data_IF_106240445433
#
_entry.id   IF_106240445433
#
_cell.length_a   1.000
_cell.length_b   1.000
_cell.length_c   1.000
_cell.angle_alpha   90.00
_cell.angle_beta   90.00
_cell.angle_gamma   90.00
#
_symmetry.space_group_name_H-M   'P 1'
#
loop_
_entity.id
_entity.type
_entity.pdbx_description
1 polymer ?
#
# COMPACT_ATOMS: atom_id res chain seq x y z
N UNK A 1 -23.89 8.52 -15.20
CA UNK A 1 -22.17 8.22 -14.92
C UNK A 1 -22.02 9.80 -14.28
N UNK A 2 -21.50 9.93 -13.27
CA UNK A 2 -20.72 10.75 -12.18
C UNK A 2 -20.38 12.01 -12.68
N UNK A 3 -19.95 11.87 -13.69
CA UNK A 3 -18.88 13.05 -14.70
C UNK A 3 -19.50 14.13 -15.41
N UNK A 4 -21.12 13.33 -15.63
CA UNK A 4 -21.43 14.72 -16.37
C UNK A 4 -20.85 14.93 -17.69
N UNK A 5 -20.01 13.61 -18.20
CA UNK A 5 -19.36 13.77 -19.33
C UNK A 5 -20.23 13.13 -20.29
N UNK A 6 -19.36 13.57 -21.79
CA UNK A 6 -19.92 12.94 -22.68
C UNK A 6 -19.16 11.96 -23.69
N UNK A 7 -19.77 10.72 -24.52
CA UNK A 7 -18.04 10.53 -25.05
C UNK A 7 -19.25 10.31 -26.64
N UNK A 8 -18.18 10.63 -27.69
CA UNK A 8 -19.03 10.87 -28.97
C UNK A 8 -17.51 9.72 -29.75
N UNK A 9 -18.25 8.90 -30.79
CA UNK A 9 -17.65 8.32 -31.44
C UNK A 9 -17.62 8.54 -32.91
N UNK A 10 -16.51 8.55 -33.71
CA UNK A 10 -16.82 8.11 -35.05
C UNK A 10 -16.55 7.34 -35.80
N UNK A 11 -16.85 6.59 -36.55
CA UNK A 11 -16.13 5.04 -37.25
C UNK A 11 -16.01 5.42 -38.63
N UNK A 12 -15.89 4.92 -39.36
CA UNK A 12 -15.46 5.16 -41.16
C UNK A 12 -14.62 3.82 -41.07
N UNK A 13 -15.84 2.60 -42.06
CA UNK A 13 -14.84 1.25 -42.30
C UNK A 13 -14.13 1.71 -43.29
N UNK A 14 -12.57 0.92 -43.14
CA UNK A 14 -11.52 1.08 -43.84
C UNK A 14 -10.63 2.23 -43.29
N UNK A 15 -11.65 3.50 -42.41
CA UNK A 15 -10.40 4.69 -42.74
C UNK A 15 -10.22 4.37 -40.65
N UNK A 16 -11.26 4.02 -39.80
CA UNK A 16 -10.45 3.64 -38.51
C UNK A 16 -11.47 4.86 -37.77
N UNK A 17 -11.70 4.79 -36.21
CA UNK A 17 -12.70 5.50 -35.35
C UNK A 17 -12.31 6.14 -34.51
N UNK A 18 -12.59 7.23 -34.54
CA UNK A 18 -12.30 8.58 -33.16
C UNK A 18 -13.56 8.35 -32.08
N UNK A 19 -12.50 8.06 -30.67
CA UNK A 19 -13.66 7.97 -29.51
C UNK A 19 -13.19 9.78 -29.65
N UNK A 20 -13.64 10.58 -28.95
CA UNK A 20 -13.40 11.88 -28.24
C UNK A 20 -14.86 11.85 -27.03
N UNK A 21 -13.71 12.43 -26.07
CA UNK A 21 -14.51 12.38 -24.46
C UNK A 21 -14.38 14.04 -24.07
N UNK A 22 -15.50 14.16 -23.54
CA UNK A 22 -16.09 15.45 -23.38
C UNK A 22 -16.25 15.48 -21.88
N UNK A 23 -15.32 16.11 -20.93
CA UNK A 23 -15.79 16.27 -19.13
C UNK A 23 -15.58 17.52 -18.84
N UNK A 24 -16.86 18.36 -17.84
CA UNK A 24 -16.91 19.33 -17.62
C UNK A 24 -15.96 19.54 -16.62
N UNK A 25 -14.84 20.16 -16.69
CA UNK A 25 -14.04 20.25 -15.44
C UNK A 25 -14.19 22.37 -15.04
N UNK A 26 -14.63 22.03 -13.69
CA UNK A 26 -14.22 23.05 -13.34
C UNK A 26 -13.07 23.95 -13.61
N UNK A 27 -13.50 25.37 -14.07
CA UNK A 27 -11.97 25.87 -14.55
C UNK A 27 -11.00 26.33 -13.14
N UNK A 28 -10.10 25.64 -12.87
CA UNK A 28 -9.44 26.13 -11.63
C UNK A 28 -9.30 28.00 -11.23
N UNK A 29 -10.01 28.33 -11.00
CA UNK A 29 -9.49 30.36 -10.38
C UNK A 29 -8.75 29.74 -9.82
N UNK A 30 -7.79 30.70 -9.36
CA UNK A 30 -6.02 30.77 -8.93
C UNK A 30 -6.45 30.20 -7.46
N UNK A 31 -6.35 28.50 -7.59
CA UNK A 31 -5.87 27.87 -6.14
C UNK A 31 -4.79 27.91 -5.47
N UNK A 32 -4.45 28.48 -4.82
CA UNK A 32 -3.46 28.65 -4.04
C UNK A 32 -2.72 27.44 -4.43
N UNK A 33 -1.47 27.12 -4.78
CA UNK A 33 -0.32 25.48 -5.00
C UNK A 33 -1.27 24.44 -3.95
N UNK A 34 -1.43 23.25 -4.24
CA UNK A 34 -2.01 22.40 -3.28
C UNK A 34 -0.82 22.30 -2.54
N UNK A 35 -0.12 22.72 -1.13
CA UNK A 35 0.48 22.48 -0.26
C UNK A 35 0.23 20.63 -0.39
N UNK A 36 0.75 19.85 -1.19
CA UNK A 36 1.36 18.52 -1.47
C UNK A 36 1.59 18.40 0.27
N UNK A 37 0.06 17.78 0.70
CA UNK A 37 0.66 17.20 2.36
C UNK A 37 1.19 16.24 2.31
N UNK A 38 1.99 16.32 2.31
CA UNK A 38 3.50 14.93 2.10
C UNK A 38 3.05 14.83 4.03
N UNK A 39 2.28 13.36 3.58
CA UNK A 39 2.05 13.04 5.05
C UNK A 39 3.17 12.08 5.54
N UNK A 40 3.72 12.28 6.55
CA UNK A 40 4.53 11.58 7.09
C UNK A 40 4.45 10.38 6.85
N UNK A 41 5.46 9.12 6.06
CA UNK A 41 4.88 7.79 5.88
C UNK A 41 6.01 7.61 6.92
N UNK A 42 5.47 6.69 7.48
CA UNK A 42 6.14 6.27 8.98
C UNK A 42 6.96 5.14 7.78
N UNK A 43 8.54 5.31 8.31
CA UNK A 43 9.59 4.42 8.12
C UNK A 43 9.25 3.11 8.74
N UNK A 44 9.33 2.07 7.82
CA UNK A 44 9.51 0.92 8.98
C UNK A 44 11.34 0.87 8.98
N UNK A 45 11.29 0.42 10.25
CA UNK A 45 12.89 0.07 10.96
C UNK A 45 13.78 -0.80 9.86
N UNK A 46 14.87 -0.73 9.16
CA UNK A 46 15.08 -1.19 7.78
C UNK A 46 15.11 -1.15 6.72
N UNK A 47 14.04 -0.44 6.27
CA UNK A 47 13.27 -0.14 4.83
C UNK A 47 12.83 -1.43 4.36
N UNK A 48 11.71 -1.59 4.30
CA UNK A 48 10.58 -2.46 3.67
C UNK A 48 11.25 -2.72 2.45
N UNK A 49 11.48 -4.04 1.68
CA UNK A 49 11.63 -3.58 0.50
C UNK A 49 10.73 -5.04 -0.58
N UNK A 50 10.03 -4.04 -1.50
CA UNK A 50 8.78 -4.94 -2.59
C UNK A 50 9.46 -5.40 -3.73
N UNK A 51 9.26 -6.48 -3.96
CA UNK A 51 8.95 -6.68 -5.10
C UNK A 51 8.13 -7.00 -6.41
N UNK A 52 7.66 -5.92 -7.47
CA UNK A 52 6.88 -5.70 -8.01
C UNK A 52 7.05 -6.66 -9.24
N UNK A 53 5.97 -7.53 -9.95
CA UNK A 53 5.77 -8.51 -10.96
C UNK A 53 4.24 -7.58 -11.75
N UNK A 54 4.67 -6.97 -13.27
CA UNK A 54 3.71 -6.79 -14.15
C UNK A 54 4.05 -6.53 -15.45
N UNK A 55 3.37 -7.13 -16.16
CA UNK A 55 4.19 -7.22 -17.61
C UNK A 55 3.83 -5.85 -18.21
N UNK A 56 3.22 -4.63 -17.97
CA UNK A 56 3.46 -3.56 -18.07
C UNK A 56 4.37 -2.89 -17.58
N UNK A 57 4.87 -1.93 -18.45
CA UNK A 57 6.29 -1.47 -18.06
C UNK A 57 5.61 0.09 -17.16
N UNK A 58 4.47 0.59 -17.96
CA UNK A 58 3.86 1.94 -17.41
C UNK A 58 3.23 1.64 -15.83
N UNK A 59 2.80 0.66 -15.45
CA UNK A 59 1.93 0.25 -14.28
C UNK A 59 3.24 -0.42 -12.91
N UNK A 60 4.40 -0.79 -13.51
CA UNK A 60 5.49 -0.44 -12.75
C UNK A 60 6.23 0.77 -12.74
N UNK A 61 6.26 1.62 -13.15
CA UNK A 61 6.89 2.57 -13.22
C UNK A 61 5.69 3.95 -12.43
N UNK A 62 4.67 3.69 -12.41
CA UNK A 62 3.60 4.28 -11.72
C UNK A 62 3.65 3.75 -10.63
N UNK A 63 3.76 2.15 -9.96
CA UNK A 63 3.57 1.47 -8.90
C UNK A 63 4.89 2.03 -8.03
N UNK A 64 6.37 2.08 -8.89
CA UNK A 64 7.10 2.32 -8.26
C UNK A 64 7.43 3.87 -7.76
N UNK A 65 6.68 5.07 -8.78
CA UNK A 65 6.49 6.54 -7.87
C UNK A 65 6.13 6.64 -7.24
N UNK A 66 4.58 5.51 -6.66
CA UNK A 66 3.55 5.78 -6.21
C UNK A 66 4.29 5.27 -4.19
N UNK A 67 5.58 4.02 -4.53
CA UNK A 67 6.13 3.23 -3.29
C UNK A 67 7.31 4.48 -2.83
N UNK A 68 7.75 4.95 -3.90
CA UNK A 68 9.20 5.89 -3.61
C UNK A 68 8.91 7.11 -2.37
N UNK A 69 7.72 7.66 -2.46
CA UNK A 69 6.63 8.49 -1.66
C UNK A 69 6.50 8.07 -0.17
N UNK A 70 6.53 7.11 0.04
CA UNK A 70 6.81 6.12 1.09
C UNK A 70 8.11 5.46 2.01
N UNK A 71 9.06 5.41 1.42
CA UNK A 71 10.59 5.09 1.63
C UNK A 71 10.15 3.53 1.16
N UNK A 72 9.71 3.12 0.93
CA UNK A 72 9.57 1.52 0.57
C UNK A 72 10.48 1.34 -0.46
N UNK A 73 11.23 0.55 -0.72
CA UNK A 73 12.44 0.04 -1.81
C UNK A 73 11.72 -0.84 -2.69
N UNK A 74 11.88 -0.48 -4.37
CA UNK A 74 10.97 -1.28 -5.14
C UNK A 74 11.85 -1.57 -5.84
N UNK A 75 11.78 -3.17 -6.41
CA UNK A 75 12.21 -3.97 -7.56
C UNK A 75 11.38 -4.11 -8.17
N UNK A 76 10.76 -3.98 -9.46
CA UNK A 76 10.38 -4.20 -10.71
C UNK A 76 10.90 -5.62 -11.77
N UNK A 77 10.05 -6.39 -12.22
CA UNK A 77 10.36 -7.35 -12.61
C UNK A 77 9.34 -7.49 -14.05
N UNK A 78 9.10 -7.78 -15.34
CA UNK A 78 8.60 -7.72 -16.36
C UNK A 78 8.20 -9.08 -16.02
N UNK A 79 9.21 -10.22 -15.93
CA UNK A 79 8.84 -12.02 -16.51
C UNK A 79 9.25 -12.68 -15.18
N UNK A 80 9.01 -13.65 -15.38
CA UNK A 80 9.09 -15.17 -14.18
C UNK A 80 10.62 -15.08 -14.20
N UNK A 81 11.43 -14.96 -15.23
CA UNK A 81 12.92 -14.83 -15.04
C UNK A 81 13.32 -14.11 -14.18
N UNK A 82 13.11 -13.04 -14.57
CA UNK A 82 13.69 -11.25 -14.13
C UNK A 82 13.34 -11.63 -12.64
N UNK A 83 12.10 -12.07 -12.00
CA UNK A 83 11.55 -12.16 -10.90
C UNK A 83 12.63 -13.45 -10.09
N UNK A 84 12.72 -14.20 -10.83
CA UNK A 84 13.83 -15.31 -9.86
C UNK A 84 15.15 -14.70 -9.76
N UNK A 85 15.25 -14.30 -10.92
CA UNK A 85 16.98 -13.78 -10.73
C UNK A 85 17.38 -12.66 -9.40
N UNK A 86 15.94 -11.51 -9.61
CA UNK A 86 15.95 -10.53 -8.24
C UNK A 86 15.74 -11.33 -6.77
N UNK A 87 15.24 -12.53 -6.40
CA UNK A 87 15.20 -13.33 -5.57
C UNK A 87 16.43 -14.14 -5.42
N UNK A 88 17.15 -13.98 -6.20
CA UNK A 88 18.63 -15.22 -5.86
C UNK A 88 19.54 -13.95 -5.26
N UNK A 89 19.46 -12.68 -5.95
CA UNK A 89 20.26 -11.41 -5.39
C UNK A 89 20.33 -11.37 -4.01
N UNK A 90 18.94 -10.89 -3.73
CA UNK A 90 18.33 -9.96 -2.61
C UNK A 90 17.56 -10.47 -2.01
N UNK A 91 17.10 -10.24 -0.76
CA UNK A 91 15.64 -10.34 -0.18
C UNK A 91 14.36 -9.68 -0.20
N UNK A 92 13.22 -9.77 -0.36
CA UNK A 92 12.18 -8.86 -0.26
C UNK A 92 11.26 -9.56 1.05
N UNK A 93 10.94 -8.20 1.58
CA UNK A 93 9.85 -8.45 2.53
C UNK A 93 7.92 -9.03 1.56
N UNK A 94 7.98 -8.51 0.75
CA UNK A 94 6.58 -9.10 0.27
C UNK A 94 6.60 -8.83 -0.98
N UNK A 95 5.85 -9.83 -1.83
CA UNK A 95 5.58 -9.71 -3.97
C UNK A 95 4.27 -9.10 -4.05
N UNK A 96 4.19 -7.88 -4.62
CA UNK A 96 3.25 -7.63 -5.67
C UNK A 96 3.28 -7.99 -6.62
N UNK A 97 2.18 -8.58 -7.32
CA UNK A 97 2.24 -9.58 -8.51
C UNK A 97 0.54 -9.43 -9.09
N UNK A 98 0.84 -8.83 -10.74
CA UNK A 98 -0.27 -8.45 -10.99
C UNK A 98 -0.89 -10.40 -11.40
N UNK A 99 -2.53 -10.17 -11.42
CA UNK A 99 -2.94 -11.83 -11.87
C UNK A 99 -2.96 -11.96 -12.90
N UNK A 100 -3.10 -10.73 -13.84
CA UNK A 100 -3.47 -11.39 -14.92
C UNK A 100 -2.50 -10.50 -16.21
N UNK A 101 -1.70 -11.62 -16.23
CA UNK A 101 0.10 -11.26 -17.17
C UNK A 101 -0.16 -12.11 -18.28
N UNK A 102 0.21 -12.06 -19.45
CA UNK A 102 0.73 -12.76 -21.01
C UNK A 102 1.86 -13.59 -20.15
N UNK A 103 1.38 -15.14 -20.57
CA UNK A 103 2.33 -16.41 -20.21
C UNK A 103 2.42 -16.99 -19.40
N UNK A 104 2.67 -16.05 -18.33
CA UNK A 104 1.84 -16.34 -16.74
C UNK A 104 1.24 -15.83 -15.91
N UNK A 105 0.14 -16.58 -15.29
CA UNK A 105 -0.34 -15.50 -14.59
C UNK A 105 0.23 -15.65 -12.90
N UNK A 106 -0.57 -14.90 -12.35
CA UNK A 106 -0.19 -14.67 -10.70
C UNK A 106 -0.25 -15.52 -9.93
N UNK A 107 -1.27 -16.84 -10.45
CA UNK A 107 -1.32 -18.42 -9.43
C UNK A 107 -0.42 -19.01 -9.89
N UNK A 108 0.52 -19.08 -11.09
CA UNK A 108 1.42 -19.50 -11.72
C UNK A 108 2.49 -19.17 -10.49
N UNK A 109 2.17 -17.87 -10.83
CA UNK A 109 3.69 -17.54 -10.38
C UNK A 109 4.06 -17.39 -8.83
N UNK A 110 2.84 -17.44 -8.06
CA UNK A 110 2.95 -18.03 -6.38
C UNK A 110 3.12 -19.53 -6.37
N UNK A 111 2.40 -20.46 -7.13
CA UNK A 111 3.04 -21.77 -6.94
C UNK A 111 4.58 -22.15 -7.24
N UNK A 112 5.12 -21.59 -8.42
CA UNK A 112 6.35 -21.88 -8.87
C UNK A 112 7.33 -21.04 -7.42
N UNK A 113 6.46 -19.99 -6.80
CA UNK A 113 7.64 -19.50 -5.64
C UNK A 113 7.56 -20.32 -4.56
N UNK A 114 6.57 -21.60 -4.31
CA UNK A 114 6.28 -22.45 -3.37
C UNK A 114 6.98 -23.61 -3.72
N UNK A 115 7.44 -23.72 -4.29
CA UNK A 115 8.27 -25.00 -5.24
C UNK A 115 9.60 -24.60 -5.22
N UNK A 116 9.92 -23.21 -5.27
CA UNK A 116 11.13 -23.22 -5.82
C UNK A 116 12.26 -23.43 -4.34
N UNK A 117 13.38 -23.52 -5.32
CA UNK A 117 14.54 -23.88 -3.86
C UNK A 117 15.10 -23.14 -3.33
N UNK A 118 14.76 -21.54 -3.53
CA UNK A 118 15.05 -20.70 -3.03
C UNK A 118 14.47 -20.33 -1.61
N UNK A 119 14.82 -20.93 -0.35
CA UNK A 119 14.25 -20.88 0.49
C UNK A 119 13.34 -19.90 1.21
N UNK A 120 13.87 -18.16 0.89
CA UNK A 120 12.92 -17.17 1.02
C UNK A 120 11.53 -16.70 -0.13
N UNK A 121 12.43 -17.54 -1.00
CA UNK A 121 10.80 -17.65 -1.91
C UNK A 121 9.74 -18.68 -1.76
N UNK A 122 9.58 -19.34 -0.96
CA UNK A 122 8.91 -19.82 -0.85
C UNK A 122 7.51 -19.51 0.58
N UNK A 123 8.64 -18.62 1.29
CA UNK A 123 8.07 -17.83 2.47
C UNK A 123 7.39 -16.77 1.92
N UNK A 124 8.03 -16.00 0.86
CA UNK A 124 7.78 -14.69 0.77
C UNK A 124 6.10 -14.28 0.85
N UNK A 125 5.47 -13.76 1.31
CA UNK A 125 4.49 -12.80 1.26
C UNK A 125 4.08 -12.24 0.06
N UNK A 126 2.71 -12.73 -0.68
CA UNK A 126 2.73 -12.23 -2.25
C UNK A 126 1.13 -11.51 -1.89
N UNK A 127 0.98 -10.68 -2.57
CA UNK A 127 -0.66 -9.93 -3.00
C UNK A 127 -0.50 -9.94 -4.00
N UNK A 128 -1.98 -10.36 -4.30
CA UNK A 128 -2.47 -10.12 -5.73
C UNK A 128 -2.44 -8.77 -6.12
N UNK A 129 -2.34 -8.60 -7.55
CA UNK A 129 -2.68 -7.24 -8.05
C UNK A 129 -3.87 -7.63 -9.04
N UNK A 130 -4.90 -7.07 -8.76
CA UNK A 130 -6.32 -7.46 -9.83
C UNK A 130 -7.41 -6.14 -10.29
N UNK A 131 -7.66 -6.16 -11.83
CA UNK A 131 -8.58 -5.35 -12.03
C UNK A 131 -9.86 -6.06 -11.89
N UNK A 132 -10.20 -7.14 -11.16
CA UNK A 132 -11.33 -7.67 -11.30
C UNK A 132 -11.79 -8.18 -9.49
N UNK A 133 -13.03 -7.70 -9.01
CA UNK A 133 -13.62 -7.50 -8.06
C UNK A 133 -14.51 -8.71 -7.40
N UNK A 134 -14.42 -9.27 -6.41
CA UNK A 134 -14.86 -10.24 -5.72
C UNK A 134 -14.87 -11.37 -6.02
N UNK A 135 -13.32 -11.37 -6.35
CA UNK A 135 -12.60 -12.56 -5.82
C UNK A 135 -11.59 -13.14 -4.78
N UNK A 136 -11.69 -11.92 -4.11
CA UNK A 136 -10.74 -11.97 -2.52
C UNK A 136 -10.68 -13.02 -1.86
N UNK A 137 -11.57 -14.44 -1.73
CA UNK A 137 -11.44 -15.96 -1.09
C UNK A 137 -10.71 -16.73 -1.67
N UNK A 138 -10.86 -16.25 -2.92
CA UNK A 138 -9.63 -17.58 -4.18
C UNK A 138 -8.32 -17.19 -4.58
N UNK A 139 -8.02 -15.58 -3.66
CA UNK A 139 -6.88 -15.26 -4.01
C UNK A 139 -6.26 -15.87 -2.27
N UNK A 140 -7.09 -15.68 -1.76
CA UNK A 140 -6.22 -16.22 -0.04
C UNK A 140 -6.64 -17.78 -0.32
N UNK A 141 -7.17 -18.66 -0.31
CA UNK A 141 -7.16 -20.14 -0.92
C UNK A 141 -6.08 -20.52 -1.62
N UNK A 142 -5.83 -19.43 -2.52
CA UNK A 142 -4.72 -19.98 -3.00
C UNK A 142 -3.25 -19.68 -2.48
N UNK A 143 -3.56 -19.14 -1.28
CA UNK A 143 -2.21 -18.75 -0.81
C UNK A 143 -1.60 -17.14 -0.92
N UNK A 144 -2.62 -16.49 -1.40
CA UNK A 144 -1.68 -15.02 -1.22
C UNK A 144 -2.17 -14.90 -0.11
N UNK A 145 -1.55 -13.36 0.40
CA UNK A 145 -1.47 -12.59 1.82
C UNK A 145 -2.74 -11.61 1.59
N UNK A 146 -3.17 -11.42 0.74
CA UNK A 146 -4.49 -10.38 0.52
C UNK A 146 -4.45 -9.87 -1.26
N UNK A 147 -4.99 -9.26 -1.55
CA UNK A 147 -5.41 -8.36 -2.96
C UNK A 147 -5.61 -7.23 -2.91
N UNK A 148 -5.39 -6.11 -4.10
CA UNK A 148 -5.45 -4.96 -4.03
C UNK A 148 -6.25 -4.28 -5.82
N UNK A 149 -7.23 -3.91 -5.66
CA UNK A 149 -7.71 -3.51 -6.77
C UNK A 149 -7.40 -2.71 -7.64
N UNK A 150 -7.18 -2.65 -8.81
CA UNK A 150 -6.73 -1.49 -9.65
C UNK A 150 -8.06 -0.95 -10.20
N UNK A 151 -8.28 0.22 -10.29
CA UNK A 151 -7.16 1.47 -9.73
C UNK A 151 -7.01 1.07 -8.35
N UNK A 152 -5.73 2.05 -8.05
CA UNK A 152 -5.23 1.72 -6.53
C UNK A 152 -4.74 3.24 -6.26
N UNK A 153 -5.04 3.93 -4.91
CA UNK A 153 -4.39 5.24 -4.92
C UNK A 153 -2.50 4.26 -4.06
N UNK A 154 -2.04 5.21 -3.63
CA UNK A 154 -0.65 5.26 -3.11
C UNK A 154 -1.25 4.77 -1.49
N UNK A 155 -1.86 5.06 -1.03
CA UNK A 155 -2.39 4.91 0.77
C UNK A 155 -2.66 3.47 0.76
N UNK A 156 -3.68 3.00 -0.29
CA UNK A 156 -4.21 1.46 -0.22
C UNK A 156 -3.56 0.65 -0.52
N UNK A 157 -2.09 0.97 -1.57
CA UNK A 157 -1.33 0.03 -1.49
C UNK A 157 -0.14 0.39 -0.96
N UNK A 158 0.35 0.77 0.16
CA UNK A 158 1.02 0.91 1.26
C UNK A 158 0.28 0.22 2.42
N UNK A 159 -0.67 0.61 2.73
CA UNK A 159 -1.55 -0.25 3.40
C UNK A 159 -1.81 -1.79 3.51
N UNK A 160 -2.21 -2.06 1.72
CA UNK A 160 -1.93 -3.24 1.43
C UNK A 160 -0.36 -3.92 1.54
N UNK A 161 0.28 -3.55 1.49
CA UNK A 161 1.98 -4.13 1.84
C UNK A 161 2.18 -4.19 3.47
N UNK A 162 1.75 -3.30 4.17
CA UNK A 162 1.86 -3.40 5.74
C UNK A 162 0.96 -4.75 6.03
N UNK A 163 -0.33 -4.64 5.66
CA UNK A 163 -1.28 -5.67 6.10
C UNK A 163 -0.18 -7.19 5.60
N UNK A 164 -0.14 -7.31 4.77
CA UNK A 164 0.78 -8.46 3.71
C UNK A 164 1.75 -9.08 5.00
N UNK A 165 2.93 -7.95 5.31
CA UNK A 165 3.73 -8.17 5.86
C UNK A 165 3.65 -8.33 7.72
N UNK A 166 2.42 -8.20 8.36
CA UNK A 166 1.68 -8.63 9.08
C UNK A 166 1.68 -9.45 8.93
N UNK A 167 0.34 -9.93 8.62
CA UNK A 167 0.11 -12.04 8.16
C UNK A 167 1.66 -12.97 8.40
N UNK A 168 2.49 -12.50 8.01
CA UNK A 168 3.64 -13.23 7.65
C UNK A 168 4.72 -13.23 9.19
N UNK A 169 4.09 -13.27 10.44
CA UNK A 169 4.81 -13.12 11.68
C UNK A 169 5.95 -12.61 12.22
N UNK A 170 6.27 -11.20 11.34
CA UNK A 170 7.29 -10.18 11.94
C UNK A 170 6.34 -9.35 12.45
N UNK A 171 6.75 -9.75 13.53
CA UNK A 171 6.09 -8.99 14.75
C UNK A 171 6.47 -7.60 14.71
N UNK A 172 5.78 -6.54 14.18
CA UNK A 172 5.59 -5.47 14.55
C UNK A 172 6.15 -4.70 15.91
N UNK A 173 7.19 -4.21 15.95
CA UNK A 173 7.80 -3.75 17.25
C UNK A 173 8.05 -2.04 17.38
N UNK A 174 7.13 -1.32 17.59
CA UNK A 174 6.68 0.16 17.57
C UNK A 174 8.19 1.39 18.11
N UNK A 175 9.35 1.77 17.10
CA UNK A 175 9.94 2.61 17.70
C UNK A 175 10.25 3.19 18.46
N UNK A 176 10.61 3.50 19.91
CA UNK A 176 10.99 4.43 21.01
C UNK A 176 11.93 5.22 21.15
N UNK A 177 12.86 5.05 20.06
CA UNK A 177 14.25 5.67 20.15
C UNK A 177 14.14 6.80 20.26
N UNK A 178 13.54 7.48 19.63
CA UNK A 178 12.82 9.25 19.41
C UNK A 178 12.52 9.65 20.51
N UNK A 179 11.65 9.25 21.47
CA UNK A 179 10.82 9.03 22.48
C UNK A 179 11.76 8.65 23.77
N UNK A 180 13.06 8.23 23.29
CA UNK A 180 13.50 7.72 24.54
C UNK A 180 15.18 8.44 24.41
N UNK A 181 15.22 9.02 23.97
CA UNK A 181 16.25 9.42 23.20
C UNK A 181 17.37 9.99 25.06
N UNK A 182 16.50 10.20 25.93
CA UNK A 182 17.08 10.73 27.23
C UNK A 182 17.32 9.51 27.94
N UNK A 183 18.83 9.33 28.60
CA UNK A 183 19.21 8.25 29.41
C UNK A 183 18.06 8.04 30.90
N UNK A 184 17.62 9.21 31.35
CA UNK A 184 17.13 9.08 33.15
C UNK A 184 15.89 8.75 33.02
N UNK A 185 15.08 8.32 32.20
CA UNK A 185 13.69 8.72 32.44
C UNK A 185 12.64 7.24 31.22
N UNK A 186 13.53 6.80 31.22
CA UNK A 186 12.82 5.43 29.69
C UNK A 186 11.77 4.78 30.26
N UNK A 187 11.92 4.12 31.43
CA UNK A 187 10.19 3.33 31.90
C UNK A 187 9.75 4.26 32.43
N UNK A 188 9.55 5.36 32.60
CA UNK A 188 8.68 6.05 33.17
C UNK A 188 8.04 6.80 31.96
N UNK A 189 8.49 7.66 31.00
CA UNK A 189 8.18 7.99 29.43
C UNK A 189 7.50 7.09 29.39
N UNK A 190 7.77 5.21 29.10
CA UNK A 190 6.95 4.75 28.32
C UNK A 190 5.60 4.26 29.28
N UNK A 191 5.40 4.23 30.51
CA UNK A 191 4.60 4.45 31.01
C UNK A 191 3.11 5.07 31.31
N UNK A 192 3.96 6.03 30.91
CA UNK A 192 3.53 7.26 30.61
C UNK A 192 2.51 7.47 28.80
N UNK A 193 2.88 7.37 28.39
CA UNK A 193 2.95 7.16 27.12
C UNK A 193 1.88 6.00 26.55
N UNK A 194 1.96 4.64 27.32
CA UNK A 194 1.26 3.80 27.49
C UNK A 194 0.35 4.10 27.63
N UNK A 195 0.19 4.52 29.32
CA UNK A 195 -1.49 5.01 30.00
C UNK A 195 -2.34 6.07 29.53
N UNK A 196 -1.96 7.30 28.48
CA UNK A 196 -2.30 8.19 27.95
C UNK A 196 -3.25 7.75 26.67
N UNK A 197 -1.85 6.93 25.95
CA UNK A 197 -2.46 5.76 24.22
C UNK A 197 -3.91 5.46 24.78
N UNK A 198 -3.68 4.59 25.85
CA UNK A 198 -5.03 3.95 26.26
C UNK A 198 -6.13 4.49 26.20
N UNK A 199 -6.22 5.59 27.75
CA UNK A 199 -7.07 6.47 28.01
C UNK A 199 -7.84 6.96 26.39
N UNK A 200 -6.77 7.68 25.29
CA UNK A 200 -6.92 8.25 24.15
C UNK A 200 -7.54 7.37 23.41
N UNK A 201 -7.23 6.10 23.32
CA UNK A 201 -7.69 4.58 22.32
C UNK A 201 -9.58 4.38 23.07
N UNK A 202 -9.47 4.18 23.91
CA UNK A 202 -11.10 4.34 24.77
C UNK A 202 -11.70 5.52 24.56
N UNK A 203 -11.48 6.49 24.55
CA UNK A 203 -12.09 7.64 24.12
C UNK A 203 -12.48 7.70 22.94
N UNK A 204 -11.94 7.29 21.97
CA UNK A 204 -11.33 7.29 20.43
C UNK A 204 -13.17 5.82 20.09
N UNK A 205 -13.17 5.12 20.60
CA UNK A 205 -13.34 4.06 20.60
C UNK A 205 -15.00 4.14 20.75
N UNK A 206 -15.43 5.11 22.18
CA UNK A 206 -16.47 6.02 22.27
C UNK A 206 -17.22 6.66 21.58
N UNK A 207 -16.52 7.73 20.91
CA UNK A 207 -16.48 8.90 20.04
C UNK A 207 -17.25 8.20 18.88
N UNK A 208 -16.45 7.02 18.34
CA UNK A 208 -16.55 6.23 16.99
C UNK A 208 -18.27 5.73 17.38
N UNK A 209 -18.64 4.94 18.18
CA UNK A 209 -19.71 4.31 18.81
C UNK A 209 -20.85 5.65 18.90
N UNK A 210 -20.53 6.65 19.79
CA UNK A 210 -21.63 7.67 19.77
C UNK A 210 -21.58 8.56 18.19
N UNK A 211 -20.60 8.46 17.13
CA UNK A 211 -20.73 9.40 15.73
C UNK A 211 -20.52 10.39 16.16
N UNK A 212 -19.21 10.60 17.14
CA UNK A 212 -19.30 11.59 17.30
C UNK A 212 -17.98 12.29 16.73
N UNK A 213 -17.89 12.87 15.36
CA UNK A 213 -17.00 13.66 14.69
C UNK A 213 -16.28 14.32 15.10
N UNK A 214 -16.04 15.26 16.05
CA UNK A 214 -15.78 16.36 16.29
C UNK A 214 -15.19 16.13 17.36
N UNK A 215 -15.12 14.78 18.52
CA UNK A 215 -14.52 14.28 19.14
C UNK A 215 -13.53 13.43 18.86
N UNK A 216 -13.82 13.11 17.62
CA UNK A 216 -13.08 12.03 17.02
C UNK A 216 -11.91 12.82 16.20
N UNK A 217 -12.27 13.92 15.29
CA UNK A 217 -11.16 15.16 14.91
C UNK A 217 -9.87 15.31 16.15
N UNK A 218 -10.74 15.78 16.93
CA UNK A 218 -10.10 16.40 18.15
C UNK A 218 -8.60 15.22 19.15
N UNK A 219 -8.86 14.10 19.07
CA UNK A 219 -7.85 12.94 19.32
C UNK A 219 -7.24 12.59 18.75
N UNK A 220 -7.76 12.32 17.03
CA UNK A 220 -6.84 12.47 15.85
C UNK A 220 -6.16 13.34 15.93
N UNK A 221 -6.17 14.57 15.75
CA UNK A 221 -5.00 15.62 15.40
C UNK A 221 -4.17 15.81 16.92
N UNK A 222 -4.76 15.90 17.95
CA UNK A 222 -3.50 15.61 19.19
C UNK A 222 -2.47 14.51 19.24
N UNK A 223 -3.11 13.64 18.98
CA UNK A 223 -2.32 11.93 19.17
C UNK A 223 -1.72 11.65 18.08
N UNK A 224 -2.29 12.11 16.33
CA UNK A 224 -1.15 11.56 15.36
C UNK A 224 0.04 11.86 15.09
N UNK A 225 0.86 12.82 16.10
CA UNK A 225 1.98 13.77 15.67
C UNK A 225 2.69 12.32 17.14
N UNK A 226 2.27 12.27 17.77
CA UNK A 226 2.84 11.47 18.51
C UNK A 226 2.98 10.59 18.44
N UNK A 227 1.94 9.50 17.96
CA UNK A 227 1.98 7.90 17.61
C UNK A 227 2.92 7.83 16.34
N UNK A 228 2.83 8.89 15.03
CA UNK A 228 4.07 9.16 14.52
C UNK A 228 5.17 9.12 15.16
N UNK A 229 5.94 9.70 15.91
CA UNK A 229 7.19 9.54 16.72
C UNK A 229 7.21 8.02 17.16
N UNK A 230 6.65 7.10 17.52
CA UNK A 230 6.66 6.12 17.90
C UNK A 230 6.28 5.02 16.67
N UNK A 231 6.03 5.44 15.62
CA UNK A 231 5.47 4.68 14.38
C UNK A 231 4.23 4.16 15.04
N UNK A 232 3.45 4.14 15.48
CA UNK A 232 2.29 3.22 15.68
C UNK A 232 0.97 3.63 15.20
N UNK A 233 1.05 3.03 13.68
CA UNK A 233 0.20 3.24 12.13
C UNK A 233 -0.61 2.27 12.09
#
# INVERSE_FOLDING_TARGET
SEMRGRVEVKSVPGEGSRFSVFLPVPSAGQSAPLEEKVFPVCEPPGGIRVLVMDDDRIQLEITREMLSHSRIHCDCCMDVRELMDCLKRQEYDLLLTDIQMPGADGFSVLELLRDSNIPRAREIPAIAVTAHSGREEEYLSAGFAGCIHKPFSAERLVTAIMGGIKGNGKEWRPDFSLLLAGEDNRQEMLGLFVSESRKDIDRLSAAVKEKDSREIISILHRNLPLWETVRLD
#
